data_IF_169170169497
#
_entry.id   IF_169170169497
#
_cell.length_a   1.000
_cell.length_b   1.000
_cell.length_c   1.000
_cell.angle_alpha   90.00
_cell.angle_beta   90.00
_cell.angle_gamma   90.00
#
_symmetry.space_group_name_H-M   'P 1'
#
loop_
_entity.id
_entity.type
_entity.pdbx_description
1 polymer ?
#
# COMPACT_ATOMS: atom_id res chain seq x y z
N UNK A 1 16.46 -8.09 14.49
CA UNK A 1 16.03 -6.84 14.16
C UNK A 1 15.98 -6.33 12.74
N UNK A 2 15.11 -7.16 11.38
CA UNK A 2 15.89 -7.96 10.74
C UNK A 2 14.79 -7.21 9.50
N UNK A 3 13.70 -7.07 9.70
CA UNK A 3 12.31 -6.69 8.80
C UNK A 3 12.16 -4.89 8.86
N UNK A 4 12.99 -4.07 9.29
CA UNK A 4 12.99 -2.52 8.76
C UNK A 4 13.29 -2.06 7.48
N UNK A 5 12.01 -1.58 6.67
CA UNK A 5 12.39 -1.25 5.73
C UNK A 5 12.74 0.70 5.48
N UNK A 6 13.78 0.91 4.89
CA UNK A 6 14.44 2.64 4.66
C UNK A 6 13.60 3.21 3.71
N UNK A 7 12.97 3.96 4.31
CA UNK A 7 11.89 5.10 3.10
C UNK A 7 12.57 6.75 3.16
N UNK A 8 13.92 6.88 2.56
CA UNK A 8 15.18 7.82 2.05
C UNK A 8 14.19 9.69 2.15
N UNK A 9 13.32 8.91 1.37
CA UNK A 9 11.89 10.37 0.84
C UNK A 9 10.83 10.53 2.10
N UNK A 10 10.85 9.71 2.79
CA UNK A 10 9.57 9.09 3.97
C UNK A 10 8.28 8.68 3.28
N UNK A 11 7.33 9.28 4.06
CA UNK A 11 5.56 8.67 2.78
C UNK A 11 5.60 10.39 2.59
N UNK A 12 4.34 10.41 2.19
CA UNK A 12 3.53 11.79 1.69
C UNK A 12 2.14 12.16 2.82
N UNK A 13 3.05 13.56 3.47
CA UNK A 13 1.76 13.41 4.65
C UNK A 13 2.88 13.39 6.25
N UNK A 14 4.10 12.26 5.83
CA UNK A 14 5.48 12.14 6.71
C UNK A 14 6.55 12.00 5.99
N UNK A 15 7.02 13.40 5.54
CA UNK A 15 8.74 13.01 5.06
C UNK A 15 9.60 12.68 6.41
N UNK A 16 9.26 13.14 7.56
CA UNK A 16 10.13 12.70 8.36
C UNK A 16 10.40 11.31 9.42
N UNK A 17 9.43 10.61 8.58
CA UNK A 17 9.56 9.47 9.10
C UNK A 17 10.05 8.06 7.96
N UNK A 18 10.83 7.93 8.41
CA UNK A 18 12.44 7.46 7.58
C UNK A 18 12.35 5.26 7.44
N UNK A 19 11.51 5.20 8.75
CA UNK A 19 12.09 3.75 8.99
C UNK A 19 9.86 3.10 9.34
N UNK A 20 10.26 2.14 8.08
CA UNK A 20 9.11 1.17 8.85
C UNK A 20 8.98 -0.05 8.99
N UNK A 21 8.33 -0.71 9.11
CA UNK A 21 8.42 -2.49 9.66
C UNK A 21 6.78 -2.84 8.94
N UNK A 22 6.84 -3.93 7.62
CA UNK A 22 5.82 -4.03 7.23
C UNK A 22 5.52 -5.84 8.45
N UNK A 23 4.29 -5.22 8.74
CA UNK A 23 3.26 -6.91 9.46
C UNK A 23 2.20 -7.22 8.99
N UNK A 24 2.77 -8.69 8.94
CA UNK A 24 1.08 -9.74 8.46
C UNK A 24 0.35 -9.70 9.28
N UNK A 25 -1.03 -9.37 8.85
CA UNK A 25 -2.05 -9.58 9.28
C UNK A 25 -2.63 -11.17 9.34
N UNK A 26 -2.94 -11.12 10.41
CA UNK A 26 -3.48 -13.43 10.52
C UNK A 26 -4.55 -13.22 9.82
N UNK A 27 -4.61 -14.56 9.29
CA UNK A 27 -5.33 -14.66 8.06
C UNK A 27 -5.78 -13.90 6.67
N UNK A 28 -5.05 -12.90 6.86
CA UNK A 28 -4.79 -12.26 5.16
C UNK A 28 -4.19 -12.52 4.06
N UNK A 29 -2.70 -13.47 4.49
CA UNK A 29 -1.71 -13.50 4.01
C UNK A 29 -0.90 -12.25 3.34
N UNK A 30 -0.57 -12.52 1.84
CA UNK A 30 -0.33 -10.92 1.38
C UNK A 30 -0.64 -10.16 0.75
N UNK A 31 -2.32 -9.95 1.17
CA UNK A 31 -3.49 -9.34 0.44
C UNK A 31 -3.53 -8.26 1.21
N UNK A 32 -3.43 -8.45 2.53
CA UNK A 32 -3.56 -7.68 3.67
C UNK A 32 -2.21 -7.55 4.39
N UNK A 33 -1.51 -6.29 4.92
CA UNK A 33 -0.29 -6.12 5.37
C UNK A 33 -0.85 -4.77 5.83
N UNK A 34 0.37 -4.50 7.93
CA UNK A 34 0.21 -3.86 8.01
C UNK A 34 1.64 -2.55 7.99
N UNK A 35 1.79 -1.33 7.49
CA UNK A 35 3.13 -0.88 7.22
C UNK A 35 2.71 0.43 8.88
N UNK A 36 4.16 0.04 9.42
CA UNK A 36 4.15 0.70 11.02
C UNK A 36 5.42 1.36 11.00
N UNK A 37 5.56 2.62 11.39
CA UNK A 37 6.40 3.48 12.20
C UNK A 37 7.19 3.13 13.04
N UNK A 38 8.99 2.48 12.78
CA UNK A 38 9.34 2.54 14.13
C UNK A 38 9.76 3.86 14.86
N UNK A 39 9.34 4.75 14.15
CA UNK A 39 10.13 5.86 14.35
C UNK A 39 9.00 6.99 15.08
N UNK A 40 7.65 7.07 15.36
CA UNK A 40 6.08 7.53 15.66
C UNK A 40 5.56 6.08 15.93
N UNK A 41 5.05 5.52 17.36
CA UNK A 41 3.99 4.28 17.01
C UNK A 41 2.68 4.78 17.15
N UNK A 42 2.07 6.05 17.17
CA UNK A 42 0.88 6.28 16.28
C UNK A 42 1.01 6.39 14.78
N UNK A 43 1.75 6.30 13.96
CA UNK A 43 1.60 6.10 12.27
C UNK A 43 1.79 4.37 11.93
N UNK A 44 0.50 4.10 10.87
CA UNK A 44 0.34 3.34 10.61
C UNK A 44 -0.46 3.05 9.60
N UNK A 45 -0.70 2.42 8.30
CA UNK A 45 -0.97 2.06 7.20
C UNK A 45 -1.64 0.73 7.10
N UNK A 46 -2.88 0.32 6.39
CA UNK A 46 -3.70 -0.45 5.97
C UNK A 46 -2.62 -0.84 4.52
N UNK A 47 -1.65 -1.91 4.04
CA UNK A 47 -1.27 -2.01 3.18
C UNK A 47 -2.67 -3.07 2.27
N UNK A 48 -2.66 -3.08 1.17
CA UNK A 48 -3.35 -4.10 0.14
C UNK A 48 -2.63 -4.67 -0.73
N UNK A 49 -2.66 -5.89 -1.38
CA UNK A 49 -2.39 -5.95 -3.00
C UNK A 49 -3.12 -6.01 -3.96
N UNK A 50 -2.76 -4.89 -4.30
CA UNK A 50 -3.76 -4.21 -5.40
C UNK A 50 -4.25 -4.94 -6.34
N UNK A 51 -3.25 -5.94 -7.53
CA UNK A 51 -4.15 -6.86 -8.12
C UNK A 51 -4.91 -7.60 -7.64
N UNK A 52 -4.88 -8.42 -5.91
CA UNK A 52 -6.25 -9.26 -5.72
C UNK A 52 -7.39 -8.52 -5.91
N UNK A 53 -7.51 -7.10 -6.03
CA UNK A 53 -8.83 -6.22 -5.80
C UNK A 53 -9.27 -5.59 -7.11
N UNK A 54 -8.31 -5.33 -8.32
CA UNK A 54 -8.36 -4.50 -9.21
C UNK A 54 -7.78 -5.34 -10.66
N UNK A 55 -7.72 -6.65 -10.90
CA UNK A 55 -7.39 -7.33 -11.67
C UNK A 55 -6.91 -6.21 -13.05
N UNK A 56 -7.42 -5.36 -13.22
CA UNK A 56 -6.94 -4.75 -14.43
C UNK A 56 -6.01 -3.02 -14.24
N UNK A 57 -5.45 -2.96 -12.73
CA UNK A 57 -4.85 -2.50 -12.59
C UNK A 57 -3.38 -3.20 -13.05
N UNK A 58 -2.64 -1.90 -13.56
CA UNK A 58 -1.13 -2.55 -14.30
C UNK A 58 -0.84 -0.91 -14.43
N UNK A 59 0.08 -0.22 -13.69
CA UNK A 59 0.74 0.86 -13.21
C UNK A 59 2.16 0.66 -14.18
N UNK A 60 2.39 1.94 -14.84
CA UNK A 60 3.70 1.78 -15.47
C UNK A 60 4.73 2.55 -14.85
N UNK A 61 5.68 2.10 -13.95
CA UNK A 61 6.61 2.63 -12.61
C UNK A 61 7.57 3.57 -13.79
N UNK A 62 8.15 4.74 -13.50
CA UNK A 62 9.04 5.36 -13.83
C UNK A 62 10.05 4.60 -13.08
N UNK A 63 11.26 4.44 -14.50
CA UNK A 63 12.79 4.16 -14.01
C UNK A 63 13.49 4.67 -12.75
N UNK A 64 13.51 6.10 -12.65
CA UNK A 64 13.64 6.76 -11.90
C UNK A 64 13.10 6.19 -10.10
N UNK A 65 11.69 5.99 -10.08
CA UNK A 65 11.30 5.18 -9.34
C UNK A 65 11.86 3.98 -8.43
N UNK A 66 11.88 3.25 -9.63
CA UNK A 66 12.65 2.26 -9.02
C UNK A 66 14.20 1.76 -8.75
N UNK A 67 14.69 2.95 -9.79
CA UNK A 67 16.28 3.59 -9.31
C UNK A 67 16.39 3.88 -7.76
N UNK A 68 15.64 4.70 -7.02
CA UNK A 68 15.20 5.36 -5.78
C UNK A 68 15.38 4.18 -4.80
N UNK A 69 14.88 3.43 -4.64
CA UNK A 69 14.68 1.57 -4.14
C UNK A 69 15.78 0.40 -4.60
N UNK A 70 16.36 1.47 -5.53
CA UNK A 70 18.07 0.21 -5.89
C UNK A 70 17.41 -0.83 -6.38
N UNK A 71 16.17 -0.78 -7.01
CA UNK A 71 15.59 -1.75 -8.56
C UNK A 71 16.38 -1.25 -9.57
N UNK A 72 16.75 -2.75 -10.57
CA UNK A 72 16.99 -2.37 -11.93
C UNK A 72 15.94 -3.12 -12.71
N UNK A 73 14.73 -3.39 -11.84
CA UNK A 73 13.44 -3.96 -12.77
C UNK A 73 12.51 -4.19 -11.99
N UNK A 74 10.95 -3.36 -12.54
CA UNK A 74 9.95 -4.08 -11.54
C UNK A 74 9.60 -5.31 -10.79
N UNK A 75 10.52 -6.55 -11.63
CA UNK A 75 10.05 -7.57 -10.81
C UNK A 75 11.11 -7.94 -9.37
N UNK A 76 11.71 -7.21 -9.01
CA UNK A 76 12.99 -6.90 -8.26
C UNK A 76 11.92 -6.45 -6.94
N UNK A 77 10.77 -5.98 -7.50
CA UNK A 77 10.10 -5.18 -6.18
C UNK A 77 8.39 -5.45 -6.44
N UNK A 78 8.04 -5.08 -4.76
CA UNK A 78 6.95 -5.46 -4.63
C UNK A 78 5.80 -4.48 -4.52
N UNK A 79 5.05 -4.39 -5.11
CA UNK A 79 3.60 -2.84 -5.10
C UNK A 79 2.76 -3.22 -4.27
N UNK A 80 2.16 -2.05 -3.18
CA UNK A 80 0.95 -2.06 -2.36
C UNK A 80 0.92 -1.04 -2.45
N UNK A 81 -0.79 -1.02 -2.50
CA UNK A 81 -1.75 0.42 -2.34
C UNK A 81 -1.91 0.55 -0.87
N UNK A 82 -1.46 1.84 -0.51
CA UNK A 82 -2.48 2.08 1.05
C UNK A 82 -3.61 2.20 0.65
N UNK A 83 -4.62 1.53 1.72
CA UNK A 83 -6.21 1.50 1.85
C UNK A 83 -6.76 2.25 3.45
N UNK A 84 -7.47 3.14 3.36
CA UNK A 84 -8.50 3.77 4.13
C UNK A 84 -9.21 2.81 4.51
N UNK A 85 -9.56 2.35 5.88
CA UNK A 85 -10.49 1.47 6.33
C UNK A 85 -11.41 2.25 7.15
N UNK A 86 -12.33 2.52 7.16
CA UNK A 86 -13.75 2.63 7.67
C UNK A 86 -13.74 2.11 8.80
N UNK A 87 -15.09 2.89 9.86
CA UNK A 87 -15.62 1.01 10.58
C UNK A 87 -16.35 0.37 10.05
N UNK A 88 -17.31 0.87 8.95
CA UNK A 88 -17.46 -0.35 7.65
C UNK A 88 -16.60 -0.09 6.97
N UNK A 89 -16.15 -1.30 7.13
CA UNK A 89 -15.19 -1.99 6.04
C UNK A 89 -15.57 -2.14 4.85
N UNK A 90 -16.48 -2.51 4.76
CA UNK A 90 -17.45 -2.87 2.70
C UNK A 90 -17.00 -1.36 2.64
N UNK A 91 -16.74 0.12 2.99
CA UNK A 91 -16.52 1.47 2.06
C UNK A 91 -15.13 1.54 2.52
N UNK A 92 -13.91 0.31 2.23
CA UNK A 92 -12.78 0.42 2.17
C UNK A 92 -12.12 1.25 1.22
N UNK A 93 -11.70 2.08 0.76
CA UNK A 93 -10.69 2.56 -0.93
C UNK A 93 -9.41 2.37 -0.59
N UNK A 94 -8.91 1.60 -1.55
CA UNK A 94 -6.97 1.59 -1.76
C UNK A 94 -6.99 3.43 -3.05
N UNK A 95 -5.69 3.62 -2.67
CA UNK A 95 -5.17 4.58 -3.00
C UNK A 95 -4.04 3.95 -4.40
N UNK A 96 -4.96 3.98 -5.38
CA UNK A 96 -4.01 3.38 -6.53
C UNK A 96 -3.23 4.63 -7.53
N UNK A 97 -3.10 5.45 -6.94
CA UNK A 97 -2.39 6.64 -7.62
C UNK A 97 -1.39 6.71 -7.16
N UNK A 98 -0.91 6.19 -5.85
CA UNK A 98 0.07 6.42 -4.97
C UNK A 98 0.38 5.77 -4.26
N UNK A 99 0.93 4.25 -5.26
CA UNK A 99 1.50 3.29 -4.87
C UNK A 99 2.56 2.98 -3.66
N UNK A 100 3.10 2.26 -2.99
CA UNK A 100 4.53 1.82 -2.46
C UNK A 100 5.23 1.12 -3.02
N UNK A 101 6.33 1.31 -3.42
CA UNK A 101 7.46 0.06 -3.94
C UNK A 101 7.53 -0.22 -2.79
N UNK A 102 8.25 -1.46 -2.58
CA UNK A 102 9.32 -2.30 -1.55
C UNK A 102 10.41 -3.10 -2.18
N UNK A 103 11.42 -2.85 -2.14
CA UNK A 103 12.77 -3.47 -2.61
C UNK A 103 13.16 -4.61 -1.44
N UNK A 104 12.86 -5.67 -1.54
CA UNK A 104 12.99 -6.74 -0.74
C UNK A 104 14.72 -7.16 -0.52
N UNK A 105 15.15 -6.95 -1.35
CA UNK A 105 16.73 -6.59 -1.63
C UNK A 105 17.77 -6.36 -0.84
N UNK A 106 17.07 -5.16 -1.22
CA UNK A 106 18.01 -3.41 -0.44
C UNK A 106 17.48 -2.81 0.27
N UNK A 107 16.10 -3.64 0.81
CA UNK A 107 15.23 -3.30 2.20
C UNK A 107 15.13 -1.57 1.92
N UNK A 108 14.97 -0.98 0.70
CA UNK A 108 14.25 0.05 0.35
C UNK A 108 12.64 0.10 0.09
N UNK A 109 12.20 0.84 0.22
CA UNK A 109 10.62 1.48 0.58
C UNK A 109 10.69 3.20 -0.53
N UNK A 110 9.90 3.36 -1.08
CA UNK A 110 9.06 4.09 -2.06
C UNK A 110 8.00 4.60 -1.91
N UNK A 111 6.52 5.58 -1.68
CA UNK A 111 5.85 5.87 -2.18
C UNK A 111 5.95 6.64 -3.98
N UNK A 112 4.94 6.39 -4.90
CA UNK A 112 5.42 7.07 -6.10
C UNK A 112 4.40 7.26 -6.23
N UNK A 113 4.04 8.59 -6.56
CA UNK A 113 2.49 9.48 -7.60
C UNK A 113 2.95 8.74 -9.01
N UNK A 114 1.64 7.91 -9.27
CA UNK A 114 2.07 7.77 -10.73
C UNK A 114 1.53 9.28 -11.31
N UNK A 115 2.07 9.10 -12.55
CA UNK A 115 1.54 9.94 -13.50
C UNK A 115 0.42 9.73 -14.69
N UNK A 116 -0.12 8.64 -14.35
CA UNK A 116 -1.33 7.84 -15.14
C UNK A 116 -2.86 8.55 -14.38
N UNK A 117 -3.32 8.97 -14.86
CA UNK A 117 -4.60 9.88 -14.56
C UNK A 117 -5.84 8.62 -14.28
N UNK A 118 -6.31 7.54 -14.70
CA UNK A 118 -6.81 6.40 -14.95
C UNK A 118 -6.89 6.02 -13.34
N UNK A 119 -5.69 5.97 -12.45
CA UNK A 119 -6.09 5.87 -11.10
C UNK A 119 -6.27 6.86 -10.25
N UNK A 120 -7.13 6.35 -9.38
CA UNK A 120 -8.18 7.43 -8.59
C UNK A 120 -7.04 7.08 -7.43
N UNK A 121 -7.62 8.41 -6.06
CA UNK A 121 -6.60 8.16 -4.88
C UNK A 121 -7.83 7.52 -3.60
N UNK A 122 -9.00 7.25 -4.53
CA UNK A 122 -10.01 6.53 -3.41
C UNK A 122 -11.17 5.81 -4.04
N UNK A 123 -10.23 4.50 -4.84
CA UNK A 123 -10.85 3.43 -5.39
C UNK A 123 -11.56 2.34 -4.77
N UNK A 124 -12.85 1.92 -4.60
CA UNK A 124 -13.67 1.09 -3.76
C UNK A 124 -13.19 0.03 -3.58
N UNK A 125 -12.69 -0.65 -2.64
CA UNK A 125 -12.38 -2.40 -2.47
C UNK A 125 -13.26 -3.26 -2.84
N UNK A 126 -14.41 -2.70 -2.15
CA UNK A 126 -15.89 -4.00 -2.72
C UNK A 126 -16.59 -3.38 -3.29
N UNK A 127 -16.85 -3.19 -4.30
CA UNK A 127 -17.65 -3.12 -5.70
C UNK A 127 -19.47 -3.50 -5.65
N UNK A 128 -20.07 -2.65 -5.49
CA UNK A 128 -21.74 -3.00 -4.73
C UNK A 128 -21.64 -3.37 -2.85
N UNK A 129 -21.05 -3.02 -2.57
CA UNK A 129 -20.98 -2.80 -0.91
C UNK A 129 -22.88 -2.52 -0.85
N UNK A 130 -23.37 -1.98 -1.07
CA UNK A 130 -24.97 -1.17 -1.54
C UNK A 130 -26.01 -2.74 -1.36
N UNK A 131 -25.43 -3.81 -1.68
CA UNK A 131 -26.10 -5.52 -2.17
C UNK A 131 -25.98 -6.22 -0.91
N UNK A 132 -25.54 -5.62 0.02
CA UNK A 132 -24.90 -7.07 1.22
C UNK A 132 -26.05 -6.09 2.09
N UNK A 133 -27.31 -7.14 2.07
CA UNK A 133 -28.38 -7.06 3.12
C UNK A 133 -27.59 -6.45 4.91
N UNK A 134 -27.97 -5.82 5.40
CA UNK A 134 -27.08 -6.04 6.56
C UNK A 134 -27.53 -6.87 7.39
N UNK A 135 -26.98 -7.77 8.44
CA UNK A 135 -27.52 -9.04 8.67
C UNK A 135 -28.21 -8.35 10.39
N UNK A 136 -29.64 -8.59 10.17
CA UNK A 136 -31.08 -8.49 11.29
C UNK A 136 -29.92 -8.82 12.34
N UNK A 137 -29.91 -7.98 13.37
CA UNK A 137 -29.45 -7.99 14.62
C UNK A 137 -30.59 -9.21 14.97
N UNK A 138 -29.81 -10.69 15.28
CA UNK A 138 -30.20 -11.85 16.14
C UNK A 138 -29.97 -11.52 17.91
#
# INVERSE_FOLDING_TARGET
MDNVFEFPAGLYGFPDLKRFVVVDVPGAGDVVKQLVSTEDPNVGFTLVFPFAFFPRYSPDIPEEELVAVGAESAEQVLLYAIASVPEDFRKATANLRAPVLFNPFTRKGRQVILGDDRYGIREPLFQGADRIPAEEGR
#
